data_IF_193718193945
#
_entry.id   IF_193718193945
#
_cell.length_a   1.000
_cell.length_b   1.000
_cell.length_c   1.000
_cell.angle_alpha   90.00
_cell.angle_beta   90.00
_cell.angle_gamma   90.00
#
_symmetry.space_group_name_H-M   'P 1'
#
loop_
_entity.id
_entity.type
_entity.pdbx_description
1 polymer ?
#
# COMPACT_ATOMS: atom_id res chain seq x y z
N UNK A 1 36.79 16.40 -8.90
CA UNK A 1 36.37 14.94 -8.05
C UNK A 1 34.52 15.58 -7.63
N UNK A 2 33.74 14.48 -8.58
CA UNK A 2 32.09 14.97 -7.92
C UNK A 2 31.84 14.68 -6.48
N UNK A 3 31.18 15.50 -5.39
CA UNK A 3 31.05 15.26 -4.34
C UNK A 3 29.94 14.36 -4.21
N UNK A 4 30.09 13.39 -3.53
CA UNK A 4 29.24 12.34 -3.31
C UNK A 4 28.07 13.15 -2.84
N UNK A 5 26.86 12.75 -3.67
CA UNK A 5 25.69 13.54 -3.57
C UNK A 5 25.38 12.79 -1.68
N UNK A 6 25.14 13.45 -0.52
CA UNK A 6 24.32 12.71 0.52
C UNK A 6 23.11 12.56 0.07
N UNK A 7 22.70 10.75 0.18
CA UNK A 7 21.13 10.31 0.20
C UNK A 7 20.71 10.47 1.35
N UNK A 8 19.43 11.18 1.54
CA UNK A 8 18.83 11.32 3.07
C UNK A 8 18.05 10.39 3.16
N UNK A 9 18.70 9.11 4.22
CA UNK A 9 18.13 8.22 4.41
C UNK A 9 17.77 7.46 5.32
N UNK A 10 16.88 6.74 5.94
CA UNK A 10 16.45 5.82 7.15
C UNK A 10 17.98 5.64 8.04
N UNK A 11 18.20 6.41 9.05
CA UNK A 11 18.91 5.15 10.16
C UNK A 11 18.56 4.64 11.10
N UNK A 12 17.02 4.51 11.27
CA UNK A 12 16.35 3.95 12.31
C UNK A 12 15.09 4.44 12.93
N UNK A 13 14.38 4.37 13.85
CA UNK A 13 13.10 4.43 14.01
C UNK A 13 13.32 4.60 15.92
N UNK A 14 12.43 5.05 16.74
CA UNK A 14 12.11 5.14 17.87
C UNK A 14 10.11 4.52 17.88
N UNK A 15 9.99 3.48 18.75
CA UNK A 15 8.72 3.34 19.00
C UNK A 15 7.58 4.39 20.49
N UNK A 16 7.47 4.86 19.74
CA UNK A 16 6.66 6.24 21.28
C UNK A 16 5.38 5.44 21.35
N UNK A 17 4.97 5.63 22.80
CA UNK A 17 4.15 5.00 23.37
C UNK A 17 2.75 6.73 23.16
N UNK A 18 1.82 6.55 22.66
CA UNK A 18 1.09 7.45 21.82
C UNK A 18 0.57 8.06 23.23
N UNK A 19 -0.18 7.88 24.18
CA UNK A 19 -1.05 7.70 25.30
C UNK A 19 -0.36 8.74 26.66
N UNK A 20 1.26 8.15 26.57
CA UNK A 20 2.35 8.92 28.09
C UNK A 20 3.17 9.71 27.21
N UNK A 21 3.56 9.37 25.92
CA UNK A 21 4.55 10.13 25.19
C UNK A 21 6.02 9.15 25.63
N UNK A 22 5.87 8.27 26.12
CA UNK A 22 6.93 7.59 26.33
C UNK A 22 8.02 6.92 25.50
N UNK A 23 9.00 7.19 25.25
CA UNK A 23 10.20 7.31 23.98
C UNK A 23 10.80 6.40 24.22
N UNK A 24 10.68 4.98 23.82
CA UNK A 24 11.67 3.70 23.63
C UNK A 24 12.63 4.07 22.99
N UNK A 25 13.80 3.39 23.41
CA UNK A 25 15.18 3.25 23.02
C UNK A 25 15.37 3.31 21.32
N UNK A 26 16.06 4.30 20.89
CA UNK A 26 16.85 4.06 19.49
C UNK A 26 16.88 2.09 19.14
N UNK A 27 16.31 2.43 17.78
CA UNK A 27 16.61 0.99 16.41
C UNK A 27 17.10 1.07 15.80
N UNK A 28 18.49 0.84 15.43
CA UNK A 28 19.39 1.08 14.31
C UNK A 28 18.44 0.41 13.28
N UNK A 29 18.06 0.76 11.84
CA UNK A 29 17.35 0.57 10.72
C UNK A 29 17.74 1.10 9.58
N UNK A 30 19.24 1.01 9.64
CA UNK A 30 20.31 1.80 8.47
C UNK A 30 19.87 1.40 7.05
N UNK A 31 19.03 1.94 6.14
CA UNK A 31 18.97 1.97 4.81
C UNK A 31 20.55 1.70 4.39
N UNK A 32 20.18 0.26 3.26
CA UNK A 32 21.56 -0.61 3.04
C UNK A 32 21.57 0.26 1.66
N UNK A 33 23.53 0.01 1.22
CA UNK A 33 23.61 0.89 -0.08
C UNK A 33 23.19 0.18 -1.18
N UNK A 34 22.51 0.67 -2.51
CA UNK A 34 21.69 0.62 -3.50
C UNK A 34 22.78 -1.27 -4.09
N UNK A 35 22.14 -1.75 -4.32
CA UNK A 35 22.18 -3.39 -4.85
C UNK A 35 23.11 -2.78 -6.51
N UNK A 36 23.54 -3.82 -7.10
CA UNK A 36 24.26 -3.50 -8.14
C UNK A 36 23.75 -2.60 -9.70
N UNK A 37 22.37 -2.31 -9.13
CA UNK A 37 21.82 -1.86 -10.47
C UNK A 37 21.17 -0.92 -9.54
N UNK A 38 21.53 0.35 -8.59
CA UNK A 38 21.16 1.02 -8.60
C UNK A 38 19.98 1.49 -7.10
N UNK A 39 19.34 0.31 -7.66
CA UNK A 39 18.26 0.03 -6.48
C UNK A 39 18.09 -0.26 -4.96
N UNK A 40 17.29 0.16 -4.18
CA UNK A 40 17.64 0.32 -2.82
C UNK A 40 16.63 -1.13 -2.34
N UNK A 41 17.56 -1.89 -1.54
CA UNK A 41 16.39 -2.56 -0.32
C UNK A 41 14.89 -1.51 0.22
N UNK A 42 14.47 -1.14 -0.22
CA UNK A 42 13.12 -0.45 -0.32
C UNK A 42 13.13 0.92 -0.85
N UNK A 43 12.50 1.77 -0.50
CA UNK A 43 12.44 3.19 -0.60
C UNK A 43 13.15 4.32 0.28
N UNK A 44 14.19 4.85 -0.14
CA UNK A 44 15.51 5.22 0.97
C UNK A 44 14.86 6.65 1.61
N UNK A 45 13.25 6.96 1.43
CA UNK A 45 12.58 8.01 1.37
C UNK A 45 11.30 7.45 2.42
N UNK A 46 10.99 5.89 2.00
CA UNK A 46 9.79 5.92 2.73
C UNK A 46 10.14 5.06 3.88
N UNK A 47 9.37 5.46 5.17
CA UNK A 47 9.24 5.10 6.37
C UNK A 47 8.90 3.95 7.15
N UNK A 48 8.96 3.09 8.09
CA UNK A 48 8.24 1.82 8.37
C UNK A 48 6.73 2.35 8.13
N UNK A 49 5.82 1.08 8.15
CA UNK A 49 4.83 1.50 8.36
C UNK A 49 4.16 0.05 9.26
N UNK A 50 3.47 0.25 10.10
CA UNK A 50 2.63 -0.90 10.58
C UNK A 50 1.90 -2.31 10.33
N UNK A 51 1.86 -3.23 10.87
CA UNK A 51 1.41 -4.69 10.81
C UNK A 51 0.01 -4.00 10.94
N UNK A 52 -0.94 -4.75 10.24
CA UNK A 52 -2.20 -4.79 10.29
C UNK A 52 -3.36 -4.91 12.07
N UNK A 53 -2.19 -5.82 12.96
CA UNK A 53 -3.02 -6.18 13.91
C UNK A 53 -1.58 -5.13 15.15
N UNK A 54 -0.49 -3.99 14.36
CA UNK A 54 -0.28 -3.33 14.92
C UNK A 54 1.59 -4.14 15.73
N UNK A 55 1.48 -5.53 15.61
CA UNK A 55 2.83 -5.97 16.46
C UNK A 55 3.82 -5.93 15.75
N UNK A 56 4.30 -5.80 14.19
CA UNK A 56 5.23 -5.78 13.59
C UNK A 56 5.45 -4.23 12.92
N UNK A 57 6.33 -3.89 12.37
CA UNK A 57 7.02 -2.90 11.15
C UNK A 57 7.47 -3.58 10.02
N UNK A 58 6.78 -3.02 8.99
CA UNK A 58 7.51 -3.30 7.46
C UNK A 58 7.52 -2.03 7.04
N UNK A 59 8.96 -2.37 5.61
CA UNK A 59 9.51 -1.69 5.34
C UNK A 59 9.13 -1.75 3.32
N UNK A 60 7.95 -1.43 2.73
CA UNK A 60 7.28 -1.87 1.44
C UNK A 60 9.12 -1.59 0.40
N UNK A 61 9.25 -3.17 -0.30
CA UNK A 61 10.13 -3.28 -1.27
C UNK A 61 9.64 -3.29 -2.96
N UNK A 62 10.89 -2.04 -3.30
CA UNK A 62 10.56 -2.05 -5.13
C UNK A 62 10.28 -3.56 -5.03
N UNK A 63 11.56 -4.54 -4.85
CA UNK A 63 11.72 -5.79 -5.66
C UNK A 63 12.19 -6.39 -3.93
N UNK A 64 11.66 -6.92 -3.17
CA UNK A 64 12.30 -8.08 -2.77
C UNK A 64 12.49 -9.62 -2.97
N UNK A 65 13.82 -10.44 -1.89
CA UNK A 65 13.62 -11.59 -2.07
C UNK A 65 12.65 -12.84 -2.24
N UNK A 66 12.53 -13.74 -3.77
CA UNK A 66 11.44 -14.71 -3.71
C UNK A 66 10.37 -13.98 -3.71
N UNK A 67 10.11 -12.89 -4.58
CA UNK A 67 8.92 -12.20 -5.07
C UNK A 67 8.33 -11.34 -3.83
N UNK A 68 8.60 -11.26 -2.52
CA UNK A 68 8.17 -10.34 -1.43
C UNK A 68 8.73 -9.10 -1.63
N UNK A 69 7.25 -8.49 -1.37
CA UNK A 69 7.81 -6.77 -1.93
C UNK A 69 7.20 -5.94 -0.42
N UNK A 70 7.65 -6.74 0.71
CA UNK A 70 7.68 -6.21 2.02
C UNK A 70 9.02 -7.06 3.05
N UNK A 71 9.63 -6.13 3.63
CA UNK A 71 10.63 -6.46 4.61
C UNK A 71 10.41 -6.84 6.18
N UNK A 72 10.16 -7.48 6.69
CA UNK A 72 9.27 -6.88 7.96
C UNK A 72 10.30 -7.33 9.50
N UNK A 73 9.95 -6.52 10.74
CA UNK A 73 10.64 -6.34 11.54
C UNK A 73 9.69 -6.41 13.01
N UNK A 74 10.49 -6.96 14.02
CA UNK A 74 10.07 -6.56 15.31
C UNK A 74 9.84 -5.27 15.52
N UNK A 75 9.36 -4.75 17.04
CA UNK A 75 9.21 -3.84 17.29
C UNK A 75 10.52 -2.97 17.99
N UNK A 76 11.85 -4.66 18.44
CA UNK A 76 13.35 -4.09 18.80
C UNK A 76 14.20 -4.27 17.58
N UNK A 77 13.70 -3.75 16.15
CA UNK A 77 14.18 -3.90 15.24
C UNK A 77 14.78 -4.91 14.44
N UNK A 78 14.31 -6.26 14.72
CA UNK A 78 14.72 -7.80 14.34
C UNK A 78 14.19 -8.06 13.08
N UNK A 79 14.88 -8.23 12.55
CA UNK A 79 13.89 -8.66 10.90
C UNK A 79 13.32 -10.43 11.68
N UNK A 80 12.05 -10.36 10.89
CA UNK A 80 11.40 -11.62 11.02
C UNK A 80 10.33 -11.74 9.28
N UNK A 81 9.40 -13.13 10.04
CA UNK A 81 8.62 -13.55 8.93
C UNK A 81 7.45 -12.38 9.14
N UNK A 82 6.98 -12.36 7.77
CA UNK A 82 5.32 -11.45 7.09
C UNK A 82 3.96 -12.19 8.38
N UNK A 83 3.32 -11.82 9.52
CA UNK A 83 2.16 -11.97 9.95
C UNK A 83 1.24 -13.13 8.97
N UNK A 84 0.49 -14.27 9.39
CA UNK A 84 0.15 -15.14 9.01
C UNK A 84 -1.25 -14.09 7.50
N UNK A 85 -1.94 -13.42 8.20
CA UNK A 85 -2.40 -12.84 7.26
C UNK A 85 -1.99 -12.31 6.74
N UNK A 86 -1.20 -11.43 6.54
CA UNK A 86 -0.22 -10.36 5.63
C UNK A 86 1.03 -10.86 4.68
N UNK A 87 1.07 -12.11 5.05
CA UNK A 87 1.99 -13.14 4.03
C UNK A 87 2.11 -13.09 2.67
N UNK A 88 0.96 -12.56 2.22
CA UNK A 88 0.40 -12.63 0.68
C UNK A 88 0.00 -11.21 0.21
N UNK A 89 0.27 -10.09 1.13
CA UNK A 89 -0.22 -8.62 0.97
C UNK A 89 1.19 -8.15 -0.25
N UNK A 90 -0.02 -7.68 -1.09
CA UNK A 90 0.62 -6.62 -2.27
C UNK A 90 1.44 -5.60 -2.28
N UNK A 91 1.20 -4.52 -3.31
CA UNK A 91 1.07 -2.71 -3.56
C UNK A 91 0.12 -2.31 -3.02
N UNK A 92 -1.35 -2.82 -2.99
CA UNK A 92 -2.17 -1.99 -2.56
C UNK A 92 -2.54 -1.54 -1.38
N UNK A 93 -2.25 0.29 -1.28
CA UNK A 93 -2.32 1.04 -0.16
C UNK A 93 -3.59 0.07 0.57
N UNK A 94 -4.73 -0.19 0.34
CA UNK A 94 -5.89 -0.96 1.23
C UNK A 94 -5.32 -1.94 1.64
N UNK A 95 -4.37 -2.98 1.31
CA UNK A 95 -4.03 -4.08 2.41
C UNK A 95 -5.67 -4.76 3.03
N UNK A 96 -4.96 -5.42 4.03
CA UNK A 96 -5.89 -5.93 4.87
C UNK A 96 -7.40 -5.00 5.12
N UNK A 97 -8.48 -5.90 4.80
CA UNK A 97 -9.62 -5.58 5.35
C UNK A 97 -9.71 -5.41 6.98
N UNK A 98 -10.25 -4.46 7.29
CA UNK A 98 -10.62 -3.98 8.83
C UNK A 98 -10.58 -5.47 9.97
N UNK A 99 -11.13 -6.25 9.22
CA UNK A 99 -11.61 -7.56 10.08
C UNK A 99 -11.09 -8.65 9.75
N UNK A 100 -9.71 -8.22 8.74
CA UNK A 100 -8.75 -9.01 8.52
C UNK A 100 -9.07 -10.34 7.78
N UNK A 101 -10.26 -10.40 7.18
CA UNK A 101 -10.56 -11.85 6.28
C UNK A 101 -10.49 -11.54 4.70
N UNK A 102 -10.70 -10.15 4.38
CA UNK A 102 -9.80 -10.09 2.75
C UNK A 102 -8.72 -9.15 2.35
N UNK A 103 -8.16 -9.42 1.59
CA UNK A 103 -6.90 -8.65 1.37
C UNK A 103 -7.09 -8.24 -0.29
N UNK A 104 -6.78 -7.12 -0.23
CA UNK A 104 -6.38 -6.29 -1.22
C UNK A 104 -5.13 -6.77 -2.10
N UNK A 105 -5.22 -6.63 -3.16
CA UNK A 105 -3.88 -7.42 -4.46
C UNK A 105 -3.80 -6.10 -5.54
N UNK A 106 -3.33 -6.45 -6.27
CA UNK A 106 -2.53 -5.88 -7.76
C UNK A 106 -4.07 -6.18 -8.77
N UNK A 107 -4.51 -4.83 -9.48
CA UNK A 107 -5.10 -5.22 -10.44
C UNK A 107 -4.69 -4.85 -11.66
N UNK A 108 -5.59 -5.33 -12.78
CA UNK A 108 -5.10 -4.94 -13.83
C UNK A 108 -6.03 -4.39 -14.85
N UNK A 109 -6.61 -4.05 -16.04
CA UNK A 109 -7.37 -3.67 -16.71
C UNK A 109 -8.97 -4.00 -16.72
N UNK A 110 -8.85 -5.23 -15.87
CA UNK A 110 -10.36 -5.89 -15.83
C UNK A 110 -10.69 -5.81 -14.24
N UNK A 111 -10.22 -4.95 -13.77
CA UNK A 111 -10.20 -4.89 -12.18
C UNK A 111 -9.29 -5.58 -10.94
N UNK A 112 -9.71 -5.56 -9.61
CA UNK A 112 -8.77 -5.81 -9.04
C UNK A 112 -9.09 -7.04 -8.15
N UNK A 113 -7.66 -7.98 -8.11
CA UNK A 113 -8.41 -9.25 -7.11
C UNK A 113 -8.39 -8.93 -5.58
N UNK A 114 -9.40 -9.54 -5.10
CA UNK A 114 -9.66 -9.87 -3.48
C UNK A 114 -9.21 -11.05 -3.25
N UNK A 115 -8.09 -11.46 -2.42
CA UNK A 115 -7.63 -12.66 -1.92
C UNK A 115 -8.63 -13.02 -0.78
N UNK A 116 -8.01 -14.32 0.13
CA UNK A 116 -8.15 -15.21 1.52
C UNK A 116 -6.75 -14.91 1.64
N UNK A 117 -6.77 -14.23 3.10
CA UNK A 117 -5.24 -13.60 3.49
C UNK A 117 -4.66 -14.68 3.74
N UNK A 118 -4.88 -15.72 4.43
CA UNK A 118 -4.13 -16.89 5.04
C UNK A 118 -4.11 -17.96 3.66
N UNK A 119 -4.67 -17.97 2.56
CA UNK A 119 -4.18 -18.97 1.37
C UNK A 119 -3.55 -18.45 0.17
N UNK A 120 -3.83 -16.76 0.04
CA UNK A 120 -3.44 -16.12 -0.94
C UNK A 120 -4.14 -16.34 -2.24
N UNK A 121 -5.24 -17.24 -1.82
CA UNK A 121 -6.45 -17.74 -3.27
C UNK A 121 -7.22 -16.30 -3.56
N UNK A 122 -7.47 -16.20 -4.51
CA UNK A 122 -8.80 -15.35 -5.01
C UNK A 122 -9.72 -16.06 -4.67
N UNK A 123 -10.73 -15.02 -4.26
CA UNK A 123 -12.41 -15.28 -4.05
C UNK A 123 -12.61 -14.42 -4.71
N UNK A 124 -12.51 -13.15 -5.23
CA UNK A 124 -13.27 -12.61 -6.14
C UNK A 124 -12.67 -11.29 -6.70
N UNK A 125 -13.07 -10.82 -7.99
CA UNK A 125 -12.22 -9.56 -8.81
C UNK A 125 -13.41 -8.55 -8.43
N UNK A 126 -12.99 -7.60 -8.18
CA UNK A 126 -13.65 -6.28 -7.87
C UNK A 126 -13.29 -4.72 -9.17
N UNK A 127 -14.20 -4.23 -9.39
CA UNK A 127 -14.20 -2.76 -10.11
C UNK A 127 -13.05 -1.85 -9.56
N UNK A 128 -12.26 -1.41 -10.37
CA UNK A 128 -11.39 -0.74 -10.38
C UNK A 128 -9.57 -1.39 -10.49
N UNK A 129 -8.54 -0.26 -10.46
CA UNK A 129 -7.64 -0.88 -10.79
C UNK A 129 -6.49 -0.78 -9.99
N UNK A 130 -7.02 0.17 -8.94
CA UNK A 130 -6.11 0.44 -7.99
C UNK A 130 -7.24 0.48 -6.56
N UNK A 131 -6.75 -0.24 -6.09
CA UNK A 131 -7.52 -0.51 -4.14
C UNK A 131 -6.60 0.44 -3.35
N UNK A 132 -7.49 1.59 -2.92
CA UNK A 132 -7.17 2.38 -1.85
C UNK A 132 -6.57 2.59 -0.76
N UNK A 133 -7.99 2.07 -0.36
CA UNK A 133 -8.49 1.71 1.46
C UNK A 133 -9.66 1.34 1.41
N UNK A 134 -10.17 1.04 2.87
CA UNK A 134 -11.09 0.14 3.23
C UNK A 134 -11.92 1.42 3.55
N UNK A 135 -13.36 1.53 3.26
CA UNK A 135 -14.58 1.95 4.33
C UNK A 135 -15.02 1.38 5.11
N UNK A 136 -15.20 -0.08 5.00
CA UNK A 136 -15.05 -1.15 6.52
C UNK A 136 -15.38 -1.92 5.56
N UNK A 137 -14.81 -3.94 6.54
CA UNK A 137 -14.89 -4.87 6.21
C UNK A 137 -15.33 -5.46 5.18
N UNK A 138 -16.48 -5.07 3.83
CA UNK A 138 -16.55 -5.51 3.01
C UNK A 138 -16.85 -4.69 2.03
N UNK A 139 -16.77 -3.33 2.19
CA UNK A 139 -16.34 -2.20 0.90
C UNK A 139 -15.01 -1.47 0.93
N UNK A 140 -14.77 -1.02 -0.32
CA UNK A 140 -13.92 -1.00 -0.54
C UNK A 140 -13.48 0.07 -1.74
N UNK A 141 -12.97 1.31 -1.58
CA UNK A 141 -12.67 2.81 -2.00
C UNK A 141 -11.01 2.47 -3.34
N UNK A 142 -11.77 2.46 -4.59
CA UNK A 142 -10.68 1.94 -5.40
C UNK A 142 -10.88 3.41 -6.71
N UNK A 143 -9.78 3.34 -7.49
CA UNK A 143 -9.62 4.22 -8.58
C UNK A 143 -10.23 3.61 -9.59
N UNK A 144 -11.66 3.78 -10.29
CA UNK A 144 -12.02 3.32 -11.45
C UNK A 144 -11.98 3.75 -12.12
N UNK A 145 -11.84 3.59 -13.70
CA UNK A 145 -11.37 4.49 -15.07
C UNK A 145 -13.40 4.46 -15.75
N UNK A 146 -13.45 5.04 -16.60
CA UNK A 146 -14.56 5.45 -17.29
C UNK A 146 -15.04 4.22 -18.20
N UNK A 147 -15.46 3.15 -18.09
CA UNK A 147 -15.37 2.07 -19.34
C UNK A 147 -15.33 2.33 -20.51
N UNK A 148 -16.28 3.46 -20.79
CA UNK A 148 -16.66 3.77 -22.39
C UNK A 148 -15.05 4.18 -22.77
N UNK A 149 -13.89 4.98 -21.93
CA UNK A 149 -12.83 5.62 -22.55
C UNK A 149 -11.75 5.21 -22.45
N UNK A 150 -11.77 4.12 -21.15
CA UNK A 150 -10.70 3.16 -20.97
C UNK A 150 -10.65 1.94 -21.47
N UNK A 151 -9.95 1.72 -22.48
CA UNK A 151 -9.70 0.53 -23.28
C UNK A 151 -8.54 -0.19 -23.36
N UNK A 152 -7.79 0.30 -22.31
CA UNK A 152 -6.65 -0.22 -21.99
C UNK A 152 -5.74 0.84 -22.24
N UNK A 153 -5.63 2.12 -22.34
CA UNK A 153 -4.70 2.57 -23.51
C UNK A 153 -4.78 4.05 -22.72
N UNK A 154 -5.17 4.57 -21.98
CA UNK A 154 -5.30 5.81 -21.18
C UNK A 154 -6.30 5.38 -20.10
N UNK A 155 -5.41 6.04 -19.01
CA UNK A 155 -5.63 5.78 -17.17
C UNK A 155 -5.74 7.29 -16.73
N UNK A 156 -6.38 7.75 -17.77
CA UNK A 156 -6.17 9.17 -17.17
C UNK A 156 -7.78 10.11 -17.01
N UNK A 157 -8.89 8.89 -16.91
CA UNK A 157 -10.23 9.61 -16.99
C UNK A 157 -10.57 8.29 -15.55
N UNK A 158 -9.86 8.78 -14.28
CA UNK A 158 -10.49 8.34 -13.18
C UNK A 158 -11.78 8.82 -12.33
N UNK A 159 -12.42 7.68 -11.65
CA UNK A 159 -13.32 8.48 -10.58
C UNK A 159 -12.84 7.64 -9.01
N UNK A 160 -13.25 8.56 -8.20
CA UNK A 160 -13.30 7.00 -6.68
C UNK A 160 -14.58 6.63 -6.90
N UNK A 161 -14.54 4.98 -6.67
CA UNK A 161 -15.88 4.09 -6.42
C UNK A 161 -15.41 3.55 -5.21
N UNK A 162 -16.65 3.61 -4.41
CA UNK A 162 -17.26 2.76 -3.73
C UNK A 162 -17.60 1.11 -3.78
N UNK A 163 -17.18 0.55 -3.36
CA UNK A 163 -17.21 -0.88 -4.31
C UNK A 163 -17.66 -1.89 -3.17
N UNK A 164 -18.61 -2.66 -3.32
CA UNK A 164 -18.82 -3.58 -2.08
C UNK A 164 -18.72 -4.75 -2.63
N UNK A 165 -17.51 -5.83 -1.98
CA UNK A 165 -16.92 -7.11 -2.32
C UNK A 165 -18.07 -8.16 -2.05
N UNK A 166 -18.38 -9.05 -3.17
CA UNK A 166 -19.54 -10.08 -3.48
C UNK A 166 -21.15 -9.34 -3.85
N UNK A 167 -20.97 -8.38 -4.13
CA UNK A 167 -21.95 -7.68 -4.89
C UNK A 167 -21.67 -6.65 -6.48
N UNK A 168 -22.22 -6.52 -6.99
CA UNK A 168 -22.42 -5.95 -8.37
C UNK A 168 -22.47 -4.43 -8.25
N UNK A 169 -22.80 -3.87 -6.60
CA UNK A 169 -23.11 -2.50 -6.06
C UNK A 169 -21.93 -2.04 -6.15
N UNK A 170 -21.50 -0.95 -7.39
CA UNK A 170 -20.56 -0.16 -7.00
C UNK A 170 -20.76 1.66 -7.17
N UNK A 171 -20.83 2.31 -6.63
CA UNK A 171 -21.12 3.52 -5.94
C UNK A 171 -19.76 4.62 -6.80
N UNK A 172 -20.02 5.47 -7.83
CA UNK A 172 -19.20 6.66 -7.29
C UNK A 172 -19.31 7.48 -6.95
N UNK A 173 -18.12 7.94 -5.79
CA UNK A 173 -17.66 8.90 -4.92
C UNK A 173 -17.27 10.48 -5.36
N UNK A 174 -16.68 10.44 -6.59
CA UNK A 174 -16.45 11.62 -7.29
C UNK A 174 -16.93 11.81 -8.66
N UNK A 175 -16.76 12.80 -9.20
CA UNK A 175 -16.69 12.88 -11.16
C UNK A 175 -15.10 12.77 -10.83
N UNK A 176 -15.52 12.35 -12.82
CA UNK A 176 -13.90 12.45 -13.24
C UNK A 176 -13.01 13.04 -13.00
N UNK A 177 -11.62 12.87 -12.11
CA UNK A 177 -10.41 13.79 -12.47
C UNK A 177 -9.95 13.82 -13.85
N UNK A 178 -9.72 15.41 -13.70
CA UNK A 178 -9.21 15.43 -15.26
C UNK A 178 -7.90 14.81 -15.44
N UNK A 179 -7.15 14.45 -16.35
CA UNK A 179 -5.96 13.88 -16.83
C UNK A 179 -4.62 14.27 -16.09
N UNK A 180 -4.61 16.04 -16.69
CA UNK A 180 -3.39 16.61 -16.57
C UNK A 180 -3.14 16.64 -14.94
N UNK A 181 -1.43 16.53 -15.09
CA UNK A 181 -0.88 16.76 -13.94
C UNK A 181 -1.14 18.23 -13.41
N UNK A 182 -0.83 19.06 -14.31
CA UNK A 182 -1.06 20.54 -14.22
C UNK A 182 -2.52 21.17 -13.95
N UNK A 183 -3.46 20.19 -13.94
CA UNK A 183 -4.79 20.87 -14.17
C UNK A 183 -4.93 21.68 -12.67
N UNK A 184 -5.20 22.73 -12.21
CA UNK A 184 -5.42 23.64 -11.08
C UNK A 184 -6.22 23.02 -10.20
N UNK A 185 -7.93 22.24 -10.27
CA UNK A 185 -8.90 21.79 -10.03
C UNK A 185 -8.17 20.06 -9.59
N UNK A 186 -7.06 19.28 -10.51
CA UNK A 186 -6.45 18.32 -9.60
C UNK A 186 -6.65 17.82 -7.82
N UNK A 187 -6.87 17.52 -7.68
CA UNK A 187 -7.12 16.38 -6.33
C UNK A 187 -6.56 15.36 -5.63
N UNK A 188 -6.27 14.96 -4.57
CA UNK A 188 -5.96 13.84 -4.58
C UNK A 188 -6.82 13.40 -3.15
N UNK A 189 -7.16 12.03 -3.10
CA UNK A 189 -7.98 11.87 -2.14
C UNK A 189 -7.41 11.64 -0.86
N UNK A 190 -7.88 12.11 0.68
CA UNK A 190 -7.06 11.54 1.59
C UNK A 190 -7.97 10.66 2.44
N UNK A 191 -7.77 9.95 3.39
CA UNK A 191 -8.29 8.82 3.91
C UNK A 191 -7.91 9.10 5.10
N UNK A 192 -8.40 8.71 5.84
CA UNK A 192 -7.86 8.58 7.97
C UNK A 192 -9.09 7.54 7.95
N UNK A 193 -8.70 6.53 9.16
CA UNK A 193 -9.36 5.65 10.28
C UNK A 193 -10.01 6.86 11.07
N UNK A 194 -11.19 6.35 11.60
CA UNK A 194 -12.38 7.26 12.05
C UNK A 194 -12.01 6.14 13.60
#
# INVERSE_FOLDING_TARGET
>A
MASAQRHASRTGFFVVDASSGKLGPFRELSQKSSGKYGFFEGNPREDLRWSHDGKLLYVQLAMGPDGKNRAWYTLDGKKTEAPAAERYAGWPEAGLSPDGKLLADDGNDKGSPILDPRTGKKITTVPGQQQLAWADSKRLIAWGCDPKKCDGKGEFRNQLLLVTVGSEKVVPLSDFRRASDDYPGRWSPMFAAR
#
